data_IF_971368580341
#
_entry.id   IF_971368580341
#
_cell.length_a   1.000
_cell.length_b   1.000
_cell.length_c   1.000
_cell.angle_alpha   90.00
_cell.angle_beta   90.00
_cell.angle_gamma   90.00
#
_symmetry.space_group_name_H-M   'P 1'
#
loop_
_entity.id
_entity.type
_entity.pdbx_description
1 polymer ?
#
# COMPACT_ATOMS: atom_id res chain seq x y z
N UNK A 1 9.94 -10.05 5.83
CA UNK A 1 10.90 -8.45 5.69
C UNK A 1 10.73 -8.21 4.86
N UNK A 2 10.51 -7.11 4.21
CA UNK A 2 10.27 -6.73 2.99
C UNK A 2 11.73 -5.56 2.75
N UNK A 3 12.24 -5.12 1.57
CA UNK A 3 13.39 -4.64 0.98
C UNK A 3 13.27 -3.88 -0.26
N UNK A 4 13.74 -2.75 -0.30
CA UNK A 4 13.71 -2.35 -1.52
C UNK A 4 13.35 -2.79 -3.10
N UNK A 5 12.62 -2.44 -4.09
CA UNK A 5 12.20 -3.33 -5.42
C UNK A 5 11.59 -4.73 -5.47
N UNK A 6 10.92 -4.65 -3.57
CA UNK A 6 10.58 -6.07 -3.48
C UNK A 6 8.37 -5.38 -4.08
N UNK A 7 7.78 -6.26 -4.39
CA UNK A 7 6.44 -6.50 -5.00
C UNK A 7 5.66 -6.46 -4.08
N UNK A 8 4.25 -6.10 -3.45
CA UNK A 8 3.37 -6.91 -2.75
C UNK A 8 2.05 -6.51 -3.32
N UNK A 9 1.21 -7.92 -2.89
CA UNK A 9 -0.49 -7.23 -2.82
C UNK A 9 -0.68 -6.61 -1.75
N UNK A 10 -1.12 -5.32 -1.72
CA UNK A 10 -1.44 -4.96 -0.39
C UNK A 10 -3.16 -4.51 -0.59
N UNK A 11 -3.82 -4.54 0.64
CA UNK A 11 -5.45 -4.43 0.68
C UNK A 11 -5.39 -3.13 1.61
N UNK A 12 -5.71 -2.32 0.75
CA UNK A 12 -5.61 -0.43 1.34
C UNK A 12 -6.90 -0.47 2.28
N UNK A 13 -7.05 0.10 3.30
CA UNK A 13 -8.15 -0.11 4.57
C UNK A 13 -8.54 1.44 5.00
N UNK A 14 -7.84 2.40 5.28
CA UNK A 14 -7.74 3.36 5.57
C UNK A 14 -6.38 4.29 4.76
N UNK A 15 -6.82 5.90 5.37
CA UNK A 15 -5.49 7.30 5.12
C UNK A 15 -4.70 7.11 6.20
N UNK A 16 -3.51 7.79 6.02
CA UNK A 16 -2.71 8.25 6.78
C UNK A 16 -3.14 9.99 6.67
N UNK A 17 -2.65 10.62 8.04
CA UNK A 17 -2.17 12.07 8.07
C UNK A 17 -1.26 12.40 6.73
N UNK A 18 -1.49 13.15 5.68
CA UNK A 18 -0.59 13.45 4.31
C UNK A 18 -1.45 12.57 2.77
N UNK A 19 -2.61 12.05 2.98
CA UNK A 19 -3.31 11.59 1.94
C UNK A 19 -2.23 10.11 1.34
N UNK A 20 -1.43 9.52 2.20
CA UNK A 20 -0.89 8.51 1.37
C UNK A 20 -2.13 6.95 2.35
N UNK A 21 -2.18 6.24 1.13
CA UNK A 21 -2.62 5.27 1.68
C UNK A 21 -2.24 3.93 2.78
N UNK A 22 -3.02 3.69 3.82
CA UNK A 22 -2.53 2.45 4.80
C UNK A 22 -2.93 1.57 4.36
N UNK A 23 -2.15 0.39 3.96
CA UNK A 23 -2.64 -0.94 3.75
C UNK A 23 -1.73 -1.96 5.01
N UNK A 24 -2.03 -3.19 4.65
CA UNK A 24 -1.39 -4.26 5.55
C UNK A 24 -1.23 -5.57 4.52
N UNK A 25 -0.05 -6.05 4.60
CA UNK A 25 0.38 -7.54 4.26
C UNK A 25 0.84 -8.44 5.31
N UNK A 26 0.41 -9.34 5.25
CA UNK A 26 0.61 -10.04 6.70
C UNK A 26 1.71 -9.13 8.45
N UNK A 27 0.13 -8.76 8.41
CA UNK A 27 0.14 -7.68 9.73
C UNK A 27 1.81 -6.66 9.51
N UNK A 28 1.83 -6.37 8.28
CA UNK A 28 2.99 -5.42 8.04
C UNK A 28 2.18 -4.68 7.10
N UNK A 29 2.76 -2.97 8.32
CA UNK A 29 2.17 -1.58 7.71
C UNK A 29 2.48 -1.58 6.22
N UNK A 30 1.84 -1.04 5.40
CA UNK A 30 2.35 -0.67 4.14
C UNK A 30 1.73 0.49 3.63
N UNK A 31 2.48 1.93 3.39
CA UNK A 31 1.85 2.95 2.79
C UNK A 31 2.35 3.17 1.22
N UNK A 32 1.38 3.75 0.32
CA UNK A 32 1.47 3.84 -0.94
C UNK A 32 0.68 5.23 -0.87
N UNK A 33 1.03 6.22 -1.55
CA UNK A 33 0.19 6.66 -2.31
C UNK A 33 -0.84 6.72 -3.64
N UNK A 34 -1.71 6.97 -4.31
CA UNK A 34 -2.60 7.29 -5.40
C UNK A 34 -3.67 5.83 -4.99
N UNK A 35 -4.06 5.57 -3.90
CA UNK A 35 -4.53 4.37 -3.35
C UNK A 35 -6.08 4.92 -2.49
N UNK A 36 -7.00 3.98 -2.13
CA UNK A 36 -8.30 4.57 -1.91
C UNK A 36 -8.48 3.32 -0.69
N UNK A 37 -9.26 3.30 0.27
CA UNK A 37 -9.86 2.35 1.23
C UNK A 37 -10.62 1.53 0.77
N UNK A 38 -10.70 -0.23 0.49
CA UNK A 38 -10.83 -0.87 -0.27
C UNK A 38 -10.45 -1.57 -1.57
N UNK A 39 -9.00 -0.80 -1.98
CA UNK A 39 -8.26 -0.74 -3.03
C UNK A 39 -7.50 -2.64 -2.27
N UNK A 40 -7.48 -3.25 -3.39
CA UNK A 40 -6.44 -4.11 -3.80
C UNK A 40 -5.05 -3.87 -4.98
N UNK A 41 -4.07 -3.33 -4.57
CA UNK A 41 -3.18 -3.04 -5.91
C UNK A 41 -1.24 -3.32 -5.23
N UNK A 42 -0.87 -3.97 -6.44
CA UNK A 42 0.68 -4.50 -6.37
C UNK A 42 1.30 -2.97 -6.35
N UNK A 43 1.91 -3.43 -4.99
CA UNK A 43 2.74 -1.83 -4.26
C UNK A 43 4.18 -2.31 -4.91
N UNK A 44 4.91 -1.44 -5.02
CA UNK A 44 6.48 -1.67 -5.61
C UNK A 44 6.95 -1.02 -4.13
N UNK A 45 8.23 -1.71 -3.24
CA UNK A 45 8.37 -1.20 -1.68
C UNK A 45 9.57 -0.48 -2.39
N UNK A 46 9.47 0.95 -1.64
CA UNK A 46 10.60 1.97 -2.44
C UNK A 46 11.46 2.02 -0.76
N UNK A 47 10.88 1.77 0.64
CA UNK A 47 11.98 2.05 1.42
C UNK A 47 11.18 0.85 2.32
N UNK A 48 11.67 0.34 3.14
CA UNK A 48 11.56 -1.21 4.35
C UNK A 48 12.14 -0.60 5.49
N UNK A 49 11.34 -0.36 6.70
CA UNK A 49 11.83 0.31 8.15
C UNK A 49 11.74 -1.00 9.01
N UNK A 50 11.81 -0.92 10.02
CA UNK A 50 11.74 -1.85 11.10
C UNK A 50 9.73 -2.43 11.25
N UNK A 51 9.42 -1.06 11.37
CA UNK A 51 7.76 -1.37 11.72
C UNK A 51 6.72 -0.97 10.43
N UNK A 52 7.05 -0.59 9.42
CA UNK A 52 6.67 -0.64 8.48
C UNK A 52 7.27 -0.19 6.82
N UNK A 53 6.41 -0.24 5.85
CA UNK A 53 7.31 -0.15 4.48
C UNK A 53 6.38 1.10 3.87
N UNK A 54 7.00 2.01 3.03
CA UNK A 54 6.38 2.69 1.93
C UNK A 54 6.98 2.03 0.43
N UNK A 55 5.74 2.16 -0.60
CA UNK A 55 5.95 1.65 -1.77
C UNK A 55 5.30 2.92 -2.43
N UNK A 56 5.22 2.49 -3.91
CA UNK A 56 4.53 3.39 -5.21
C UNK A 56 3.49 2.26 -5.40
N UNK A 57 2.53 2.45 -5.80
CA UNK A 57 1.46 1.72 -6.43
C UNK A 57 1.77 1.79 -8.06
N UNK A 58 2.36 0.44 -8.29
CA UNK A 58 2.58 -0.30 -9.50
C UNK A 58 1.02 -0.16 -10.48
N UNK A 59 -0.11 -0.99 -9.66
CA UNK A 59 -1.29 -1.43 -10.30
C UNK A 59 -2.56 -1.49 -9.31
N UNK A 60 -3.52 -1.11 -9.76
CA UNK A 60 -4.48 -1.38 -8.80
C UNK A 60 -5.32 -2.66 -9.35
N UNK A 61 -5.34 -3.64 -8.30
CA UNK A 61 -5.92 -4.87 -8.74
C UNK A 61 -7.38 -5.37 -8.75
N UNK A 62 -7.70 -4.75 -7.71
CA UNK A 62 -9.32 -4.83 -7.43
C UNK A 62 -9.32 -3.00 -7.06
N UNK A 63 -10.25 -2.46 -7.40
CA UNK A 63 -10.38 -1.13 -7.40
C UNK A 63 -11.28 -1.33 -6.49
N UNK A 64 -11.51 -0.07 -5.56
CA UNK A 64 -12.26 0.45 -4.70
C UNK A 64 -13.47 0.65 -5.46
N UNK A 65 -15.15 0.72 -5.11
CA UNK A 65 -16.20 1.44 -5.12
C UNK A 65 -16.20 2.49 -4.87
N UNK A 66 -15.42 2.87 -4.17
CA UNK A 66 -15.16 4.25 -3.13
C UNK A 66 -14.44 5.33 -4.50
N UNK A 67 -13.89 4.70 -5.19
CA UNK A 67 -13.11 5.47 -6.63
C UNK A 67 -13.63 6.38 -7.00
N UNK A 68 -13.62 7.23 -7.58
CA UNK A 68 -14.35 8.42 -8.49
C UNK A 68 -13.27 9.23 -9.47
#
# INVERSE_FOLDING_TARGET
>A
MFSAGDRALVKFVDFAYGGEGVGRVDNFVVFAPYTAPGDEAEVEIVEAKKRFARGRLVRVVNPSPLRV
#
